data_IF_744990914415
#
_entry.id   IF_744990914415
#
_cell.length_a   1.000
_cell.length_b   1.000
_cell.length_c   1.000
_cell.angle_alpha   90.00
_cell.angle_beta   90.00
_cell.angle_gamma   90.00
#
_symmetry.space_group_name_H-M   'P 1'
#
loop_
_entity.id
_entity.type
_entity.pdbx_description
1 polymer ?
#
# COMPACT_ATOMS: atom_id res chain seq x y z
N UNK A 1 13.79 1.62 -19.54
CA UNK A 1 13.76 2.37 -18.28
C UNK A 1 15.20 1.83 -17.34
N UNK A 2 15.27 2.23 -16.12
CA UNK A 2 15.83 1.67 -14.88
C UNK A 2 14.87 0.66 -14.05
N UNK A 3 15.67 -0.40 -13.81
CA UNK A 3 15.19 -1.21 -13.30
C UNK A 3 14.46 -1.07 -11.50
N UNK A 4 13.78 -0.92 -11.01
CA UNK A 4 12.69 -0.47 -9.62
C UNK A 4 13.60 -0.96 -8.18
N UNK A 5 14.04 -2.14 -8.45
CA UNK A 5 14.83 -2.85 -7.90
C UNK A 5 16.19 -2.67 -7.56
N UNK A 6 17.11 -2.64 -8.14
CA UNK A 6 18.31 -2.74 -8.67
C UNK A 6 18.83 -1.76 -9.30
N UNK A 7 18.29 -0.72 -9.79
CA UNK A 7 18.75 0.38 -10.46
C UNK A 7 19.43 0.22 -12.18
N UNK A 8 19.70 -0.85 -12.34
CA UNK A 8 20.23 -1.45 -13.59
C UNK A 8 19.55 -1.14 -14.97
N UNK A 9 19.69 -0.96 -15.94
CA UNK A 9 19.17 -0.47 -17.59
C UNK A 9 18.59 -1.68 -17.39
N UNK A 10 17.05 -1.93 -17.90
CA UNK A 10 15.86 -2.31 -18.73
C UNK A 10 15.73 -2.66 -19.85
N UNK A 11 16.42 -3.53 -20.79
CA UNK A 11 16.28 -3.38 -21.88
C UNK A 11 15.51 -4.37 -22.40
N UNK A 12 15.53 -5.62 -21.97
CA UNK A 12 14.80 -6.80 -22.37
C UNK A 12 13.20 -7.13 -22.26
N UNK A 13 12.20 -7.14 -23.34
CA UNK A 13 11.06 -7.45 -23.28
C UNK A 13 10.71 -8.77 -23.05
N UNK A 14 9.98 -9.03 -21.63
CA UNK A 14 9.36 -10.27 -21.50
C UNK A 14 8.06 -10.64 -22.59
N UNK A 15 7.27 -9.93 -22.36
CA UNK A 15 6.00 -9.89 -22.95
C UNK A 15 5.30 -8.60 -23.74
N UNK A 16 4.70 -7.95 -24.31
CA UNK A 16 3.84 -6.90 -25.00
C UNK A 16 2.79 -7.32 -25.32
N UNK A 17 1.65 -6.69 -24.75
CA UNK A 17 0.30 -6.94 -24.56
C UNK A 17 -0.51 -5.98 -25.42
N UNK A 18 -0.01 -5.47 -26.41
CA UNK A 18 -0.25 -4.02 -27.05
C UNK A 18 -0.90 -3.07 -26.32
N UNK A 19 -2.11 -2.38 -25.81
CA UNK A 19 -2.58 -1.62 -25.73
C UNK A 19 -3.58 -1.83 -24.40
N UNK A 20 -3.87 -1.37 -23.38
CA UNK A 20 -5.22 -1.59 -22.96
C UNK A 20 -5.58 -0.28 -22.25
N UNK A 21 -6.89 -0.28 -21.41
CA UNK A 21 -7.28 0.80 -20.62
C UNK A 21 -6.67 0.51 -19.31
N UNK A 22 -6.99 1.21 -18.47
CA UNK A 22 -6.95 0.96 -16.69
C UNK A 22 -8.05 -0.14 -16.64
N UNK A 23 -7.74 -1.21 -15.91
CA UNK A 23 -8.81 -2.68 -15.27
C UNK A 23 -9.45 -2.16 -14.72
N UNK A 24 -9.35 -0.83 -13.61
CA UNK A 24 -10.44 -1.15 -12.83
C UNK A 24 -11.05 0.61 -13.06
N UNK A 25 -11.28 1.01 -14.15
CA UNK A 25 -11.61 2.09 -14.45
C UNK A 25 -12.95 1.84 -15.77
N UNK A 26 -13.91 1.24 -14.55
CA UNK A 26 -15.37 1.44 -15.38
C UNK A 26 -15.91 2.52 -16.01
N UNK A 27 -16.81 2.30 -17.17
CA UNK A 27 -17.52 3.30 -18.12
C UNK A 27 -19.38 3.83 -17.11
N UNK A 28 -19.50 4.67 -17.30
CA UNK A 28 -20.95 4.37 -17.32
C UNK A 28 -21.52 4.75 -18.45
N UNK A 29 -22.68 4.40 -18.87
CA UNK A 29 -23.85 4.42 -20.22
C UNK A 29 -23.34 6.05 -20.49
N UNK A 30 -23.43 6.73 -20.08
CA UNK A 30 -23.04 7.72 -20.78
C UNK A 30 -21.41 8.47 -21.34
N UNK A 31 -20.33 7.66 -20.97
CA UNK A 31 -18.77 7.90 -20.88
C UNK A 31 -18.61 6.65 -22.37
N UNK A 32 -19.71 6.31 -22.76
CA UNK A 32 -19.68 5.12 -24.34
C UNK A 32 -19.90 5.85 -25.21
N UNK A 33 -20.13 7.45 -25.19
CA UNK A 33 -19.28 7.65 -26.23
C UNK A 33 -18.16 8.92 -26.79
N UNK A 34 -17.22 8.91 -25.21
CA UNK A 34 -15.95 9.38 -24.94
C UNK A 34 -15.05 8.36 -25.58
N UNK A 35 -13.93 8.87 -26.10
CA UNK A 35 -12.83 8.34 -26.14
C UNK A 35 -12.30 7.97 -24.98
N UNK A 36 -11.58 6.33 -25.11
CA UNK A 36 -11.44 5.74 -23.82
C UNK A 36 -9.78 6.27 -23.68
N UNK A 37 -8.78 6.08 -22.57
CA UNK A 37 -7.21 6.28 -22.28
C UNK A 37 -6.84 5.05 -22.58
N UNK A 38 -5.87 4.75 -23.41
CA UNK A 38 -5.29 3.26 -23.18
C UNK A 38 -3.52 3.81 -22.85
N UNK A 39 -2.68 2.67 -22.45
CA UNK A 39 -1.61 2.58 -22.65
C UNK A 39 -0.84 1.67 -22.59
N UNK A 40 0.36 1.51 -22.83
CA UNK A 40 1.24 0.51 -23.44
C UNK A 40 1.09 -0.78 -22.24
N UNK A 41 0.94 -1.73 -22.58
CA UNK A 41 0.93 -2.66 -21.60
C UNK A 41 2.33 -3.70 -21.94
N UNK A 42 3.24 -3.24 -21.53
CA UNK A 42 4.48 -4.10 -22.02
C UNK A 42 5.27 -4.28 -20.56
N UNK A 43 5.77 -5.37 -20.49
CA UNK A 43 6.32 -6.13 -19.45
C UNK A 43 7.85 -6.24 -19.67
N UNK A 44 8.62 -6.23 -18.75
CA UNK A 44 10.44 -6.07 -19.63
C UNK A 44 10.93 -7.08 -17.97
N UNK A 45 12.22 -7.13 -18.26
CA UNK A 45 12.48 -8.08 -17.32
C UNK A 45 14.33 -7.79 -17.11
N UNK A 46 14.46 -7.70 -16.07
CA UNK A 46 15.96 -6.88 -16.00
C UNK A 46 16.74 -8.18 -15.57
N UNK A 47 18.11 -8.45 -16.69
CA UNK A 47 18.71 -9.41 -16.68
C UNK A 47 19.82 -9.31 -15.27
N UNK A 48 19.97 -8.58 -14.43
CA UNK A 48 20.53 -8.54 -13.47
C UNK A 48 20.34 -9.02 -12.13
N UNK A 49 18.91 -8.79 -11.94
CA UNK A 49 18.25 -9.03 -10.77
C UNK A 49 16.79 -9.71 -11.15
N UNK A 50 16.53 -10.07 -12.45
CA UNK A 50 15.18 -11.00 -13.03
C UNK A 50 13.76 -10.13 -12.08
N UNK A 51 13.86 -8.95 -11.64
CA UNK A 51 12.92 -8.17 -11.36
C UNK A 51 12.12 -8.03 -12.64
N UNK A 52 10.77 -8.87 -13.18
CA UNK A 52 9.60 -8.31 -14.19
C UNK A 52 9.04 -7.50 -13.69
N UNK A 53 8.61 -6.35 -14.61
CA UNK A 53 7.89 -5.11 -14.28
C UNK A 53 7.51 -4.34 -15.89
N UNK A 54 6.23 -3.52 -15.40
CA UNK A 54 5.84 -2.96 -16.27
C UNK A 54 7.00 -1.47 -16.29
N UNK A 55 6.84 -0.82 -17.46
CA UNK A 55 7.05 0.61 -17.52
C UNK A 55 5.74 1.38 -17.05
N UNK A 56 5.89 2.40 -16.47
CA UNK A 56 4.62 3.19 -16.03
C UNK A 56 4.46 4.27 -17.23
N UNK A 57 3.65 3.93 -17.68
CA UNK A 57 3.25 5.27 -18.31
C UNK A 57 1.26 5.84 -17.83
N UNK A 58 1.19 5.46 -16.59
CA UNK A 58 -0.09 6.08 -15.85
C UNK A 58 0.95 6.47 -14.55
N UNK A 59 -0.28 7.64 -14.49
CA UNK A 59 0.09 8.32 -12.73
C UNK A 59 -0.44 7.88 -11.59
N UNK A 60 -0.22 7.44 -10.77
CA UNK A 60 -0.51 6.60 -9.63
C UNK A 60 -2.48 7.30 -9.44
N UNK A 61 -2.44 8.95 -9.24
CA UNK A 61 -3.78 9.58 -9.21
C UNK A 61 -4.98 8.76 -9.96
N UNK A 62 -4.28 8.71 -11.29
CA UNK A 62 -5.54 8.17 -12.12
C UNK A 62 -5.51 6.47 -12.16
N UNK A 63 -4.82 5.94 -11.30
CA UNK A 63 -5.18 4.51 -11.33
C UNK A 63 -6.00 4.45 -9.69
N UNK A 64 -5.91 5.09 -8.62
CA UNK A 64 -6.76 5.17 -7.80
C UNK A 64 -6.91 6.56 -7.10
N UNK A 65 -8.05 6.95 -8.25
CA UNK A 65 -9.27 7.81 -7.96
C UNK A 65 -10.24 7.47 -7.01
N UNK A 66 -10.59 8.44 -6.89
CA UNK A 66 -11.85 8.61 -5.89
C UNK A 66 -12.93 7.57 -5.58
N UNK A 67 -13.34 7.09 -7.19
CA UNK A 67 -14.11 6.12 -7.57
C UNK A 67 -13.75 4.89 -7.35
N UNK A 68 -11.95 4.42 -6.88
CA UNK A 68 -11.63 2.91 -6.96
C UNK A 68 -13.27 2.07 -6.29
N UNK A 69 -13.00 1.31 -6.95
CA UNK A 69 -13.96 0.32 -6.76
C UNK A 69 -13.87 -0.86 -6.27
N UNK A 70 -13.07 -1.32 -5.60
CA UNK A 70 -12.57 -2.46 -5.33
C UNK A 70 -12.29 -2.65 -3.83
N UNK A 71 -13.22 -3.44 -3.26
CA UNK A 71 -13.04 -3.16 -1.44
C UNK A 71 -12.55 -4.88 -1.42
N UNK A 72 -11.52 -5.02 -0.35
CA UNK A 72 -11.59 -6.31 -0.42
C UNK A 72 -12.07 -6.96 0.97
N UNK A 73 -13.36 -6.41 1.27
CA UNK A 73 -14.09 -6.92 2.25
C UNK A 73 -15.12 -7.76 1.61
N UNK A 74 -15.22 -7.37 -0.19
CA UNK A 74 -16.34 -8.40 -0.46
C UNK A 74 -16.12 -9.61 -0.86
N UNK A 75 -14.64 -10.51 0.10
CA UNK A 75 -14.14 -11.26 -0.62
C UNK A 75 -14.46 -12.46 0.71
N UNK A 76 -15.74 -13.46 1.24
CA UNK A 76 -15.35 -13.98 2.46
C UNK A 76 -14.38 -14.63 2.74
N UNK A 77 -13.86 -15.28 1.33
CA UNK A 77 -12.97 -16.15 1.62
C UNK A 77 -11.60 -15.51 1.82
N UNK A 78 -11.13 -14.36 1.48
CA UNK A 78 -10.19 -13.48 1.16
C UNK A 78 -10.42 -12.76 3.14
N UNK A 79 -11.67 -12.63 3.55
CA UNK A 79 -12.02 -12.10 4.90
C UNK A 79 -11.13 -13.57 5.83
N UNK A 80 -11.51 -14.67 5.64
CA UNK A 80 -11.15 -15.85 6.35
C UNK A 80 -9.61 -16.42 6.02
N UNK A 81 -8.90 -15.41 4.92
CA UNK A 81 -7.45 -15.33 4.95
C UNK A 81 -6.92 -14.51 5.92
N UNK A 82 -7.07 -13.25 5.70
CA UNK A 82 -6.90 -12.21 6.35
C UNK A 82 -7.07 -12.48 8.22
N UNK A 83 -8.12 -12.94 8.81
CA UNK A 83 -8.24 -13.29 10.05
C UNK A 83 -7.20 -14.50 10.29
N UNK A 84 -6.73 -15.85 9.23
CA UNK A 84 -5.49 -16.39 9.72
C UNK A 84 -4.06 -16.33 9.64
N UNK A 85 -4.10 -15.39 8.49
CA UNK A 85 -2.67 -14.57 8.53
C UNK A 85 -2.81 -13.65 9.74
N UNK A 86 -3.38 -12.78 9.79
CA UNK A 86 -3.35 -11.66 11.41
C UNK A 86 -2.97 -12.61 12.60
N UNK A 87 -3.61 -14.01 12.97
CA UNK A 87 -3.77 -14.97 13.84
C UNK A 87 -1.81 -15.48 14.27
N UNK A 88 -1.65 -16.15 12.53
CA UNK A 88 -0.19 -16.56 12.35
C UNK A 88 0.81 -15.54 13.08
N UNK A 89 0.27 -14.52 12.18
CA UNK A 89 1.97 -13.37 12.21
C UNK A 89 1.62 -12.95 13.67
N UNK A 90 0.76 -12.33 14.38
CA UNK A 90 0.16 -12.08 15.98
C UNK A 90 1.20 -13.23 16.68
N UNK A 91 0.68 -14.20 16.76
CA UNK A 91 1.64 -15.83 17.19
C UNK A 91 3.27 -15.64 16.60
N UNK A 92 3.88 -15.69 15.34
CA UNK A 92 5.17 -15.74 14.76
C UNK A 92 6.39 -14.45 15.66
N UNK A 93 5.22 -13.67 15.66
CA UNK A 93 6.17 -11.91 15.94
C UNK A 93 5.88 -11.56 17.11
N UNK A 94 4.70 -12.52 18.44
CA UNK A 94 4.57 -12.05 19.46
C UNK A 94 3.96 -10.70 19.54
N UNK A 95 3.23 -10.39 19.08
CA UNK A 95 2.78 -9.01 18.82
C UNK A 95 1.38 -9.15 19.90
N UNK A 96 1.43 -7.55 20.99
CA UNK A 96 0.03 -7.42 21.83
C UNK A 96 0.57 -6.21 22.01
N UNK A 97 -0.52 -5.77 23.10
CA UNK A 97 -0.67 -4.21 23.46
C UNK A 97 0.35 -3.61 23.11
N UNK A 98 1.88 -3.65 23.50
CA UNK A 98 3.03 -2.52 23.63
C UNK A 98 3.43 -3.17 22.16
N UNK A 99 2.92 -3.49 20.80
CA UNK A 99 2.65 -3.72 19.60
C UNK A 99 2.18 -2.30 18.96
N UNK A 100 2.58 -1.98 17.48
CA UNK A 100 2.27 -0.98 16.91
C UNK A 100 2.00 -1.37 15.45
N UNK A 101 0.81 -1.95 14.73
CA UNK A 101 0.81 -2.58 13.32
C UNK A 101 0.75 -1.52 12.55
N UNK A 102 1.30 -1.57 11.83
CA UNK A 102 1.00 -0.67 10.38
C UNK A 102 1.01 -0.70 9.22
N UNK A 103 -0.22 -0.94 8.40
CA UNK A 103 -0.76 -1.57 7.00
C UNK A 103 -0.91 -0.37 6.16
N UNK A 104 0.15 -0.67 4.90
CA UNK A 104 0.50 0.24 3.74
C UNK A 104 -1.05 0.01 2.89
N UNK A 105 -1.83 0.73 2.02
CA UNK A 105 -2.84 0.18 1.43
C UNK A 105 -3.45 -1.10 1.81
N UNK A 106 -4.36 -0.09 3.02
CA UNK A 106 -4.87 -1.20 3.95
C UNK A 106 -7.04 -1.19 3.81
N UNK A 107 -7.02 -0.32 2.47
CA UNK A 107 -8.11 -0.08 1.90
C UNK A 107 -9.15 -0.32 3.02
N UNK A 108 -10.47 -1.05 2.79
CA UNK A 108 -11.34 -0.93 4.16
C UNK A 108 -11.08 -1.65 5.15
N UNK A 109 -9.59 -1.68 5.46
CA UNK A 109 -9.67 -2.34 6.61
C UNK A 109 -9.82 -3.67 7.17
N UNK A 110 -10.06 -4.50 6.12
CA UNK A 110 -10.15 -5.88 6.70
C UNK A 110 -9.29 -6.69 7.46
N UNK A 111 -8.28 -6.44 7.39
CA UNK A 111 -6.87 -7.14 7.72
C UNK A 111 -6.97 -6.36 9.21
N UNK A 112 -6.65 -4.73 9.07
CA UNK A 112 -6.70 -4.65 10.58
C UNK A 112 -7.47 -4.46 11.32
N UNK A 113 -8.94 -4.84 11.27
CA UNK A 113 -10.19 -5.20 12.03
C UNK A 113 -9.58 -6.24 12.60
N UNK A 114 -8.84 -7.28 12.57
CA UNK A 114 -8.53 -8.35 13.46
C UNK A 114 -7.19 -8.36 14.66
N UNK A 115 -6.15 -7.00 14.22
CA UNK A 115 -5.26 -7.18 15.49
C UNK A 115 -6.35 -5.92 16.30
N UNK A 116 -7.00 -4.84 16.29
CA UNK A 116 -7.71 -4.50 17.39
C UNK A 116 -8.65 -5.06 18.05
N UNK A 117 -9.86 -6.67 17.49
CA UNK A 117 -9.55 -7.53 17.83
C UNK A 117 -8.82 -8.18 19.14
N UNK A 118 -7.80 -8.12 18.50
CA UNK A 118 -6.92 -8.70 19.51
C UNK A 118 -6.29 -7.58 20.59
N UNK A 119 -7.26 -6.67 20.44
CA UNK A 119 -5.95 -5.48 21.26
C UNK A 119 -5.03 -5.32 21.08
N UNK A 120 -4.26 -5.25 19.71
CA UNK A 120 -3.32 -4.60 19.42
C UNK A 120 -3.29 -3.59 18.66
N UNK A 121 -2.76 -2.11 19.07
CA UNK A 121 -2.76 -0.97 18.41
C UNK A 121 -2.35 -0.91 16.91
N UNK A 122 -3.41 -0.50 15.96
CA UNK A 122 -2.77 -0.67 14.61
C UNK A 122 -2.91 1.00 13.93
N UNK A 123 -2.32 1.09 12.53
CA UNK A 123 -2.81 2.43 11.69
C UNK A 123 -2.63 1.81 10.33
N UNK A 124 -3.61 2.21 9.66
CA UNK A 124 -3.82 2.02 8.30
C UNK A 124 -3.71 3.52 7.32
N UNK A 125 -3.13 2.99 6.25
CA UNK A 125 -2.34 4.17 5.52
C UNK A 125 -3.23 3.76 4.36
N UNK A 126 -4.24 4.34 3.58
CA UNK A 126 -4.99 4.49 2.39
C UNK A 126 -5.25 5.53 1.71
N UNK A 127 -4.65 5.62 0.59
CA UNK A 127 -4.64 6.93 -0.55
C UNK A 127 -6.47 7.07 -0.86
N UNK A 128 -7.05 6.19 -1.12
CA UNK A 128 -8.51 5.98 -1.62
C UNK A 128 -9.38 6.46 -0.45
N UNK A 129 -10.13 7.72 -0.72
CA UNK A 129 -11.17 8.21 0.39
C UNK A 129 -12.74 7.12 0.96
N UNK A 130 -12.81 6.75 -0.35
CA UNK A 130 -14.22 5.65 0.02
C UNK A 130 -13.90 4.13 0.43
N UNK A 131 -12.44 3.60 0.36
CA UNK A 131 -12.36 2.69 1.57
C UNK A 131 -11.92 3.07 2.78
N UNK A 132 -11.22 4.43 2.97
CA UNK A 132 -10.63 4.82 4.11
C UNK A 132 -12.08 4.94 5.02
N UNK A 133 -12.89 5.53 4.74
CA UNK A 133 -14.09 5.94 4.92
C UNK A 133 -14.65 4.79 5.66
N UNK A 134 -14.78 3.51 5.01
CA UNK A 134 -15.46 2.26 5.07
C UNK A 134 -14.72 1.90 6.03
N UNK A 135 -13.72 1.94 6.15
CA UNK A 135 -12.77 1.05 7.48
C UNK A 135 -12.89 2.04 8.73
N UNK A 136 -13.25 3.43 8.88
CA UNK A 136 -13.44 4.08 9.69
C UNK A 136 -14.70 3.97 10.37
N UNK A 137 -15.78 3.72 9.52
CA UNK A 137 -17.29 3.20 9.78
C UNK A 137 -17.69 1.74 10.85
N UNK A 138 -16.47 0.97 10.56
CA UNK A 138 -16.89 -0.30 11.29
C UNK A 138 -16.25 0.04 12.59
N UNK A 139 -15.49 0.79 12.50
CA UNK A 139 -14.88 1.18 13.92
C UNK A 139 -15.73 1.90 15.03
N UNK A 140 -16.52 2.11 14.37
CA UNK A 140 -17.64 3.16 15.21
C UNK A 140 -19.01 2.03 15.69
N UNK A 141 -18.78 1.23 15.15
CA UNK A 141 -19.72 0.24 15.55
C UNK A 141 -19.09 -1.02 16.23
N UNK A 142 -17.44 -1.05 16.49
CA UNK A 142 -16.70 -1.59 17.56
C UNK A 142 -16.86 -1.21 19.26
N UNK A 143 -17.25 -0.15 19.15
CA UNK A 143 -17.53 0.35 20.38
C UNK A 143 -16.07 1.62 20.48
N UNK A 144 -15.39 1.96 19.68
CA UNK A 144 -14.46 3.14 19.83
C UNK A 144 -14.84 4.18 19.77
N UNK A 145 -14.86 5.42 20.65
CA UNK A 145 -15.61 6.62 20.74
C UNK A 145 -14.55 7.61 19.80
N UNK A 146 -15.47 7.99 19.01
CA UNK A 146 -14.96 8.84 18.03
C UNK A 146 -15.46 10.43 18.23
N UNK A 147 -14.48 11.48 18.66
CA UNK A 147 -15.21 13.06 18.72
C UNK A 147 -13.53 14.09 18.32
N UNK A 148 -13.76 14.22 17.11
CA UNK A 148 -12.46 15.84 16.82
C UNK A 148 -11.62 15.47 15.40
N UNK A 149 -12.74 16.38 14.60
CA UNK A 149 -11.90 16.68 13.41
C UNK A 149 -11.34 17.75 13.52
N UNK A 150 -10.19 18.40 12.63
CA UNK A 150 -9.97 18.49 11.28
C UNK A 150 -8.22 18.76 11.06
N UNK A 151 -8.27 17.32 10.23
CA UNK A 151 -6.75 17.60 9.38
C UNK A 151 -5.15 17.95 10.03
N UNK A 152 -4.90 17.06 11.26
CA UNK A 152 -3.28 17.44 10.94
C UNK A 152 -2.35 16.53 12.08
N UNK A 153 -1.09 15.74 11.94
CA UNK A 153 -0.65 14.97 12.74
C UNK A 153 0.40 15.81 13.92
N UNK A 154 0.14 15.69 15.08
CA UNK A 154 1.03 16.31 15.81
C UNK A 154 1.13 15.07 17.20
N UNK A 155 1.85 14.23 16.75
CA UNK A 155 1.81 12.71 18.00
C UNK A 155 3.15 13.86 19.23
N UNK A 156 2.26 14.01 20.64
CA UNK A 156 2.66 12.45 21.39
C UNK A 156 1.01 12.52 22.35
N UNK A 157 1.24 11.66 23.13
CA UNK A 157 0.32 11.62 23.86
C UNK A 157 -0.60 10.25 24.15
N UNK A 158 0.11 9.37 24.74
CA UNK A 158 -0.47 9.14 26.44
C UNK A 158 -1.46 8.06 26.79
N UNK A 159 -2.70 7.87 25.78
CA UNK A 159 -4.28 6.90 26.57
C UNK A 159 -4.29 5.78 24.95
N UNK A 160 -3.24 5.44 24.36
CA UNK A 160 -3.24 4.24 24.30
C UNK A 160 -4.61 3.91 22.72
N UNK A 161 -5.66 4.49 22.40
CA UNK A 161 -6.34 4.46 21.39
C UNK A 161 -6.66 5.13 20.52
N UNK A 162 -5.53 4.96 19.24
CA UNK A 162 -6.59 6.53 18.12
C UNK A 162 -6.10 4.98 16.89
N UNK A 163 -6.87 4.92 16.10
CA UNK A 163 -6.77 4.47 14.55
C UNK A 163 -7.05 5.42 13.78
N UNK A 164 -6.63 5.43 12.36
CA UNK A 164 -6.61 6.14 11.14
C UNK A 164 -6.16 7.27 11.33
N UNK A 165 -4.95 7.91 10.57
CA UNK A 165 -4.83 8.92 9.97
C UNK A 165 -4.38 9.11 8.13
N UNK A 166 -5.45 10.35 7.35
CA UNK A 166 -5.12 10.49 6.48
C UNK A 166 -3.70 10.57 6.13
N UNK A 167 -3.60 9.97 5.40
CA UNK A 167 -1.94 10.81 4.45
C UNK A 167 -2.22 10.19 3.24
N UNK A 168 -2.74 11.84 2.75
CA UNK A 168 -2.89 11.93 1.65
C UNK A 168 -0.95 12.07 0.71
N UNK A 169 -0.83 11.51 -0.10
CA UNK A 169 0.41 11.32 -0.93
C UNK A 169 0.44 12.49 -1.39
N UNK A 170 0.72 13.41 -0.69
CA UNK A 170 1.62 14.74 -0.97
C UNK A 170 2.97 14.69 -2.06
N UNK A 171 3.35 15.24 -3.25
CA UNK A 171 4.37 15.33 -3.76
C UNK A 171 4.92 16.05 -3.64
N UNK A 172 5.94 15.60 -2.72
CA UNK A 172 7.12 16.81 -2.06
C UNK A 172 8.34 16.95 -3.20
N UNK A 173 7.65 18.01 -3.98
CA UNK A 173 8.67 19.17 -4.74
C UNK A 173 9.83 19.90 -3.61
N UNK A 174 11.25 19.48 -3.91
CA UNK A 174 11.81 20.19 -3.14
C UNK A 174 12.33 21.10 -3.43
N UNK A 175 12.28 22.08 -2.05
CA UNK A 175 12.61 23.31 -2.23
C UNK A 175 14.08 23.43 -2.17
N UNK A 176 14.69 23.78 -3.33
CA UNK A 176 16.92 23.89 -2.95
C UNK A 176 16.39 25.51 -1.88
N UNK A 177 17.49 24.40 -0.28
CA UNK A 177 18.38 25.43 -0.22
C UNK A 177 19.05 24.98 1.19
N UNK A 178 20.12 24.80 0.80
CA UNK A 178 21.42 25.11 1.79
C UNK A 178 21.39 24.97 3.30
N UNK A 179 21.83 23.63 3.88
CA UNK A 179 22.86 23.94 4.88
C UNK A 179 23.54 22.53 5.22
N UNK A 180 24.51 22.45 5.94
CA UNK A 180 25.67 21.34 5.83
C UNK A 180 25.54 20.12 6.01
N UNK A 181 26.23 19.40 5.47
CA UNK A 181 25.93 17.70 5.69
C UNK A 181 26.42 17.23 7.21
N UNK A 182 25.30 16.45 7.68
CA UNK A 182 25.75 15.35 9.19
C UNK A 182 26.00 14.31 8.13
N UNK A 183 27.42 13.30 8.76
CA UNK A 183 27.91 12.55 7.85
C UNK A 183 27.56 11.78 8.88
N UNK A 184 26.78 10.38 7.92
CA UNK A 184 26.44 9.40 8.50
C UNK A 184 27.25 8.46 8.51
N UNK A 185 27.61 7.91 9.16
CA UNK A 185 28.65 6.69 8.94
C UNK A 185 28.13 5.59 7.95
N UNK A 186 29.17 5.00 6.87
CA UNK A 186 28.63 3.69 5.80
C UNK A 186 28.43 2.74 6.50
N UNK A 187 27.02 2.11 6.40
CA UNK A 187 26.40 1.21 6.72
C UNK A 187 27.33 -0.13 6.61
N UNK A 188 28.12 -0.90 7.13
CA UNK A 188 28.42 -2.15 6.78
C UNK A 188 27.27 -3.48 7.03
N UNK A 189 27.62 -4.00 5.78
CA UNK A 189 26.29 -5.15 5.32
C UNK A 189 27.04 -6.18 6.36
N UNK A 190 26.25 -7.03 6.92
CA UNK A 190 26.49 -8.32 7.59
C UNK A 190 26.22 -9.27 6.00
N UNK A 191 27.41 -9.91 5.25
CA UNK A 191 27.24 -10.98 4.59
C UNK A 191 26.72 -12.57 5.15
N UNK A 192 25.36 -12.67 4.70
CA UNK A 192 24.44 -14.25 5.13
C UNK A 192 23.78 -14.31 4.03
N UNK A 193 24.75 -15.01 2.92
CA UNK A 193 24.22 -15.88 1.58
C UNK A 193 24.03 -16.99 1.78
N UNK A 194 22.57 -17.39 2.96
CA UNK A 194 22.10 -18.65 2.64
C UNK A 194 21.24 -19.07 1.29
N UNK A 195 21.92 -19.62 0.58
CA UNK A 195 21.35 -20.45 -0.56
C UNK A 195 19.80 -20.77 -0.10
N UNK A 196 18.96 -20.77 -0.97
CA UNK A 196 17.76 -21.70 -1.01
C UNK A 196 17.61 -22.12 -2.47
N UNK A 197 17.44 -23.74 -1.74
CA UNK A 197 17.51 -24.77 -3.28
C UNK A 197 16.29 -25.25 -2.88
N UNK A 198 15.59 -25.14 -4.19
CA UNK A 198 13.87 -25.83 -4.82
C UNK A 198 14.45 -27.03 -5.01
N UNK A 199 14.09 -28.03 -4.36
CA UNK A 199 13.49 -29.56 -5.48
C UNK A 199 12.95 -29.50 -6.76
N UNK A 200 12.96 -29.86 -7.46
CA UNK A 200 12.18 -30.02 -8.85
C UNK A 200 11.62 -31.50 -8.55
#
# INVERSE_FOLDING_TARGET
MKCRHCGAPVEHSFVDLGFAPPSNAYLHAEDLRHPEVHYPLRVLVCHRCWLVQTEDYARPEELFSADYAYFSSTSSTWLEHAASYADMITERLQLGSQSFVIEVASNDGYLLKNFVAAGIPCLGIEPTTSTAAAAEAQESQSGGNSSGNPWDIDWPVKDGRRIWSRVTMCTLTCPTSTTSPVDWPPYSSPKAASRWNFPI
#
